data_IF_143632647277
#
_entry.id   IF_143632647277
#
_cell.length_a   1.000
_cell.length_b   1.000
_cell.length_c   1.000
_cell.angle_alpha   90.00
_cell.angle_beta   90.00
_cell.angle_gamma   90.00
#
_symmetry.space_group_name_H-M   'P 1'
#
loop_
_entity.id
_entity.type
_entity.pdbx_description
1 polymer ?
#
# COMPACT_ATOMS: atom_id res chain seq x y z
N UNK A 1 -12.27 100.34 2.62
CA UNK A 1 -11.50 99.02 2.06
C UNK A 1 -12.98 97.83 2.14
N UNK A 2 -13.25 97.04 1.76
CA UNK A 2 -13.53 95.99 2.75
C UNK A 2 -13.13 95.00 2.41
N UNK A 3 -12.63 94.04 3.50
CA UNK A 3 -12.21 92.99 3.14
C UNK A 3 -13.04 91.77 3.21
N UNK A 4 -13.02 91.10 2.31
CA UNK A 4 -13.69 89.67 2.25
C UNK A 4 -13.31 88.27 3.24
N UNK A 5 -13.70 88.16 3.86
CA UNK A 5 -13.67 86.77 4.28
C UNK A 5 -13.20 86.00 3.91
N UNK A 6 -12.02 85.22 3.98
CA UNK A 6 -11.97 83.89 2.93
C UNK A 6 -12.60 82.87 3.92
N UNK A 7 -13.59 82.53 2.46
CA UNK A 7 -14.26 80.89 3.20
C UNK A 7 -13.44 79.78 3.09
N UNK A 8 -13.33 79.19 4.06
CA UNK A 8 -12.47 77.76 3.96
C UNK A 8 -13.40 77.07 3.37
N UNK A 9 -13.43 76.02 2.36
CA UNK A 9 -14.18 74.89 1.67
C UNK A 9 -13.49 73.74 2.28
N UNK A 10 -14.33 73.24 3.17
CA UNK A 10 -13.70 71.62 3.25
C UNK A 10 -13.98 71.04 2.49
N UNK A 11 -12.79 69.95 2.34
CA UNK A 11 -12.60 69.25 1.15
C UNK A 11 -13.36 67.86 2.17
N UNK A 12 -14.24 67.35 1.19
CA UNK A 12 -14.89 66.14 1.29
C UNK A 12 -14.17 64.69 0.59
N UNK A 13 -13.33 63.95 1.01
CA UNK A 13 -13.31 62.82 0.74
C UNK A 13 -14.19 62.17 -0.26
N UNK A 14 -13.50 61.40 -1.29
CA UNK A 14 -14.24 61.41 -2.99
C UNK A 14 -13.82 59.68 -2.92
N UNK A 15 -13.37 58.87 -2.42
CA UNK A 15 -13.17 57.57 -3.06
C UNK A 15 -11.34 57.19 -2.64
N UNK A 16 -11.16 55.60 -2.76
CA UNK A 16 -10.10 55.25 -2.23
C UNK A 16 -9.31 55.03 -3.41
N UNK A 17 -8.09 54.23 -3.41
CA UNK A 17 -7.14 53.51 -4.11
C UNK A 17 -7.69 52.13 -4.39
N UNK A 18 -7.76 51.32 -5.20
CA UNK A 18 -8.37 49.85 -5.59
C UNK A 18 -7.00 49.20 -5.78
N UNK A 19 -6.50 48.28 -4.90
CA UNK A 19 -5.82 46.94 -5.15
C UNK A 19 -6.36 45.72 -4.96
N UNK A 20 -5.27 44.72 -5.61
CA UNK A 20 -5.95 44.24 -6.10
C UNK A 20 -4.12 42.93 -5.88
N UNK A 21 -4.31 41.47 -5.63
CA UNK A 21 -3.01 40.58 -5.39
C UNK A 21 -2.99 39.71 -6.72
N UNK A 22 -1.88 40.00 -7.15
CA UNK A 22 -0.51 39.39 -8.38
C UNK A 22 0.03 38.85 -8.14
N UNK A 23 -0.24 37.79 -8.68
CA UNK A 23 1.26 36.66 -8.61
C UNK A 23 0.74 34.78 -9.08
N UNK A 24 1.22 34.22 -8.64
CA UNK A 24 0.82 32.58 -8.56
C UNK A 24 0.77 32.13 -6.80
N UNK A 25 -0.61 31.72 -6.74
CA UNK A 25 -0.91 31.40 -5.24
C UNK A 25 -0.37 30.08 -4.93
N UNK A 26 0.81 30.16 -4.59
CA UNK A 26 1.84 28.22 -4.59
C UNK A 26 2.47 28.94 -3.50
N UNK A 27 2.79 28.06 -2.46
CA UNK A 27 4.19 28.10 -1.62
C UNK A 27 5.40 28.64 -2.40
N UNK A 28 6.02 29.56 -1.65
CA UNK A 28 7.73 29.98 -2.35
C UNK A 28 7.65 30.72 -3.40
N UNK A 29 6.21 31.11 -4.03
CA UNK A 29 5.87 32.26 -5.52
C UNK A 29 5.59 33.13 -4.77
N UNK A 30 5.85 34.40 -4.81
CA UNK A 30 6.06 36.26 -4.93
C UNK A 30 4.42 36.66 -5.00
N UNK A 31 3.53 36.76 -4.15
CA UNK A 31 2.22 37.91 -4.41
C UNK A 31 2.71 39.26 -4.39
N UNK A 32 2.34 40.01 -5.32
CA UNK A 32 2.33 41.48 -5.20
C UNK A 32 1.28 42.20 -5.52
N UNK A 33 1.20 43.49 -4.51
CA UNK A 33 0.28 44.37 -4.21
C UNK A 33 0.30 44.86 -5.83
N UNK A 34 -0.96 45.24 -6.15
CA UNK A 34 -1.32 45.60 -7.56
C UNK A 34 -2.19 46.45 -7.60
N UNK A 35 -2.33 47.87 -7.64
CA UNK A 35 -2.92 49.48 -7.81
C UNK A 35 -3.37 48.97 -9.05
N UNK A 36 -4.94 48.88 -8.99
CA UNK A 36 -5.75 49.02 -10.28
C UNK A 36 -6.53 50.01 -10.48
N UNK A 37 -6.58 51.30 -9.30
CA UNK A 37 -7.25 52.63 -9.50
C UNK A 37 -6.55 53.43 -8.51
N UNK A 38 -5.86 54.30 -9.17
CA UNK A 38 -5.04 55.37 -7.79
C UNK A 38 -6.11 56.19 -7.16
N UNK A 39 -6.40 56.86 -6.02
CA UNK A 39 -7.35 57.53 -5.21
C UNK A 39 -7.27 58.95 -6.59
N UNK A 40 -9.11 59.40 -5.98
CA UNK A 40 -9.45 60.50 -7.21
C UNK A 40 -8.80 61.76 -6.64
N UNK A 41 -8.71 61.84 -4.94
CA UNK A 41 -7.79 62.76 -4.19
C UNK A 41 -6.78 62.76 -3.76
N UNK A 42 -6.01 62.13 -4.75
CA UNK A 42 -4.50 61.62 -5.15
C UNK A 42 -3.92 60.71 -3.64
N UNK A 43 -3.04 59.79 -4.56
CA UNK A 43 -2.00 59.00 -3.66
C UNK A 43 -1.44 59.26 -2.83
N UNK A 44 -1.23 58.83 -1.89
CA UNK A 44 -0.22 58.88 -0.41
C UNK A 44 1.28 58.21 -0.49
N UNK A 45 1.57 57.95 0.57
CA UNK A 45 2.73 56.90 0.75
C UNK A 45 1.93 55.60 1.52
N UNK A 46 2.13 54.68 0.66
CA UNK A 46 1.43 53.35 0.89
C UNK A 46 1.95 52.78 2.23
N UNK A 47 1.25 51.88 2.47
CA UNK A 47 1.68 51.15 3.75
C UNK A 47 1.27 49.94 3.60
N UNK A 48 2.26 48.14 3.80
CA UNK A 48 1.30 47.06 3.24
C UNK A 48 1.34 46.18 4.82
N UNK A 49 -0.01 45.42 4.90
CA UNK A 49 0.17 44.58 5.82
C UNK A 49 -0.64 43.15 5.20
N UNK A 50 -0.03 42.02 5.01
CA UNK A 50 -0.27 40.90 4.52
C UNK A 50 -1.16 39.73 5.64
N UNK A 51 -2.02 39.51 5.48
CA UNK A 51 -2.96 38.90 6.30
C UNK A 51 -3.48 37.69 5.95
N UNK A 52 -3.04 36.58 6.79
CA UNK A 52 -4.11 35.02 6.57
C UNK A 52 -5.01 34.62 7.19
N UNK A 53 -6.05 33.59 6.62
CA UNK A 53 -7.04 33.16 7.09
C UNK A 53 -7.49 31.86 7.24
N UNK A 54 -7.66 31.00 7.86
CA UNK A 54 -8.35 29.43 7.31
C UNK A 54 -9.35 29.42 7.19
N UNK A 55 -10.51 29.72 7.18
CA UNK A 55 -11.89 30.05 7.15
C UNK A 55 -12.60 31.40 5.82
N UNK A 56 -11.26 32.05 5.68
CA UNK A 56 -11.70 33.51 4.82
C UNK A 56 -12.37 34.42 5.43
N UNK A 57 -12.88 34.31 6.79
CA UNK A 57 -13.41 35.15 7.53
C UNK A 57 -12.65 36.07 8.85
N UNK A 58 -11.83 34.91 9.61
CA UNK A 58 -10.67 35.40 10.44
C UNK A 58 -9.28 35.51 9.88
N UNK A 59 -9.31 37.08 10.07
CA UNK A 59 -8.13 37.12 9.66
C UNK A 59 -7.06 37.32 10.66
N UNK A 60 -5.36 37.30 10.42
CA UNK A 60 -4.14 37.43 11.52
C UNK A 60 -3.45 38.18 10.65
N UNK A 61 -2.44 39.00 11.16
CA UNK A 61 -1.74 39.22 10.50
C UNK A 61 -0.22 38.60 10.24
N UNK A 62 0.17 38.17 9.04
CA UNK A 62 1.60 37.93 8.85
C UNK A 62 2.61 38.30 9.36
N UNK A 63 3.61 37.93 10.27
CA UNK A 63 4.65 39.08 11.47
C UNK A 63 5.72 39.25 10.16
N UNK A 64 5.93 40.75 9.93
CA UNK A 64 6.74 41.55 9.44
C UNK A 64 6.36 41.11 7.68
N UNK A 65 5.21 40.57 7.32
CA UNK A 65 4.91 40.97 5.91
C UNK A 65 4.18 42.43 5.43
N UNK A 66 5.16 43.31 5.78
CA UNK A 66 5.07 44.77 5.37
C UNK A 66 5.09 45.82 4.39
N UNK A 67 6.01 44.51 3.49
CA UNK A 67 6.40 44.74 1.17
C UNK A 67 5.17 44.98 0.96
N UNK A 68 5.80 45.26 -0.06
CA UNK A 68 4.71 45.58 -1.60
C UNK A 68 4.78 44.30 -2.35
N UNK A 69 5.81 43.11 -1.75
CA UNK A 69 5.11 41.46 -2.06
C UNK A 69 5.58 41.27 -0.93
N UNK A 70 4.94 39.96 -1.24
CA UNK A 70 5.05 38.79 -0.21
C UNK A 70 5.01 37.19 -0.71
N UNK A 71 6.75 36.71 -0.35
CA UNK A 71 6.71 35.77 -0.73
C UNK A 71 5.77 34.64 0.41
N UNK A 72 5.07 33.68 0.22
CA UNK A 72 4.37 32.62 0.54
C UNK A 72 4.98 31.54 0.69
N UNK A 73 4.78 31.11 2.49
CA UNK A 73 5.45 30.82 3.23
C UNK A 73 4.54 29.05 3.06
N UNK A 74 5.39 28.18 3.68
CA UNK A 74 4.71 26.61 4.08
C UNK A 74 3.74 26.84 5.03
N UNK A 75 3.73 28.08 6.29
CA UNK A 75 2.70 28.36 7.16
C UNK A 75 1.08 28.56 6.28
N UNK A 76 1.60 28.99 5.25
CA UNK A 76 -0.18 29.52 4.44
C UNK A 76 -0.25 28.54 3.74
N UNK A 77 0.03 27.32 3.57
CA UNK A 77 -0.57 25.87 2.78
C UNK A 77 -2.01 25.86 2.88
N UNK A 78 -2.56 25.65 1.86
CA UNK A 78 -4.03 25.59 2.43
C UNK A 78 -5.19 26.98 2.99
N UNK A 79 -4.39 28.16 3.28
CA UNK A 79 -5.47 29.41 3.29
C UNK A 79 -5.08 29.97 2.64
N UNK A 80 -6.35 31.00 2.82
CA UNK A 80 -6.20 32.67 2.32
C UNK A 80 -5.61 33.76 2.59
N UNK A 81 -5.09 34.22 1.85
CA UNK A 81 -4.31 35.70 1.94
C UNK A 81 -5.03 36.97 1.12
N UNK A 82 -4.82 37.87 2.30
CA UNK A 82 -5.51 39.54 1.66
C UNK A 82 -4.67 40.10 2.10
N UNK A 83 -4.36 41.73 0.92
CA UNK A 83 -3.35 42.18 1.62
C UNK A 83 -4.65 43.48 2.21
N UNK A 84 -3.84 44.62 3.37
CA UNK A 84 -4.77 45.21 4.05
C UNK A 84 -3.62 46.75 3.67
N UNK A 85 -4.13 47.69 2.74
CA UNK A 85 -3.31 48.64 2.24
C UNK A 85 -3.90 50.31 3.14
N UNK A 86 -2.82 50.59 3.84
CA UNK A 86 -3.04 51.91 4.51
C UNK A 86 -2.50 53.05 4.08
N UNK A 87 -2.94 54.61 3.11
CA UNK A 87 -1.91 55.56 3.38
C UNK A 87 -2.57 56.50 3.75
N UNK A 88 -2.28 58.04 3.41
CA UNK A 88 -3.15 59.21 4.02
C UNK A 88 -2.68 60.23 2.35
N UNK A 89 -3.92 60.50 1.57
CA UNK A 89 -4.07 61.00 0.33
C UNK A 89 -3.06 62.55 0.35
N UNK A 90 -3.45 62.87 -0.53
CA UNK A 90 -3.07 64.63 -1.04
C UNK A 90 -4.23 65.41 0.27
N UNK A 91 -4.74 64.92 0.07
CA UNK A 91 -5.97 66.04 1.30
C UNK A 91 -6.18 66.27 2.91
N UNK A 92 -5.15 64.80 3.39
CA UNK A 92 -4.66 64.51 4.39
C UNK A 92 -6.17 63.66 4.79
N UNK A 93 -6.86 62.92 4.41
CA UNK A 93 -7.34 61.48 4.57
C UNK A 93 -6.62 60.40 5.11
N UNK A 94 -7.20 59.60 6.11
CA UNK A 94 -6.43 58.11 6.00
C UNK A 94 -7.47 57.38 5.72
N UNK A 95 -6.66 56.13 5.13
CA UNK A 95 -7.64 55.42 3.68
C UNK A 95 -7.25 54.62 4.17
N UNK A 96 -7.65 53.04 4.47
CA UNK A 96 -7.67 51.74 4.47
C UNK A 96 -8.26 51.00 3.46
N UNK A 97 -7.43 50.50 2.31
CA UNK A 97 -8.04 49.76 1.20
C UNK A 97 -7.87 48.01 1.75
N UNK A 98 -8.82 46.99 1.56
CA UNK A 98 -8.48 45.73 1.99
C UNK A 98 -8.96 45.08 -0.03
N UNK A 99 -7.65 44.34 -0.55
CA UNK A 99 -7.44 43.78 -1.75
C UNK A 99 -8.00 42.56 -1.42
N UNK A 100 -9.34 42.42 -2.54
CA UNK A 100 -9.82 40.62 -2.07
C UNK A 100 -8.76 39.71 -2.09
N UNK A 101 -9.30 38.49 -0.95
CA UNK A 101 -8.79 37.11 -0.76
C UNK A 101 -8.36 36.57 -1.87
N UNK A 102 -7.12 35.85 -1.72
CA UNK A 102 -6.73 34.62 -3.15
C UNK A 102 -6.20 33.52 -2.11
N UNK A 103 -7.23 32.47 -2.72
CA UNK A 103 -6.94 31.42 -1.69
C UNK A 103 -5.37 30.68 -2.35
N UNK A 104 -4.21 29.67 -1.74
CA UNK A 104 -2.98 29.27 -1.92
C UNK A 104 -3.36 27.86 -1.80
N UNK A 105 -3.29 27.64 -3.02
CA UNK A 105 -3.30 25.79 -2.99
C UNK A 105 -2.46 25.09 -2.54
N UNK A 106 -3.37 23.92 -1.79
CA UNK A 106 -2.26 23.51 -1.24
C UNK A 106 -1.37 22.30 -2.04
N UNK A 107 -0.34 22.32 -1.28
CA UNK A 107 0.92 21.22 -2.01
C UNK A 107 0.57 19.56 -1.76
N UNK A 108 0.92 19.20 -2.63
CA UNK A 108 0.46 17.95 -2.27
C UNK A 108 1.79 17.44 -2.07
N UNK A 109 2.38 16.86 -0.50
CA UNK A 109 3.32 16.16 0.13
C UNK A 109 3.09 14.80 -0.20
N UNK A 110 4.15 15.13 -0.76
CA UNK A 110 4.81 13.29 -1.12
C UNK A 110 4.38 12.14 -0.37
N UNK A 111 4.34 12.26 1.54
CA UNK A 111 4.39 11.63 2.53
C UNK A 111 3.46 11.06 2.51
N UNK A 112 2.41 11.87 2.23
CA UNK A 112 0.39 11.52 2.27
C UNK A 112 0.42 10.44 1.05
N UNK A 113 0.88 10.33 0.34
CA UNK A 113 0.87 9.18 -0.71
C UNK A 113 1.33 7.62 -0.32
N UNK A 114 2.40 7.76 0.88
CA UNK A 114 3.74 6.77 0.61
C UNK A 114 2.83 5.67 1.64
N UNK A 115 1.60 5.88 2.45
CA UNK A 115 0.84 4.49 2.72
C UNK A 115 0.27 3.79 1.68
N UNK A 116 -0.11 4.52 0.62
CA UNK A 116 -0.90 3.45 -0.66
C UNK A 116 -0.23 3.36 -1.47
N UNK A 117 0.87 3.37 -1.27
CA UNK A 117 2.07 2.61 -2.26
C UNK A 117 2.49 1.39 -1.13
N UNK A 118 2.22 1.84 -0.32
CA UNK A 118 2.75 0.55 1.18
C UNK A 118 1.58 -0.49 1.15
N UNK A 119 0.19 -0.23 1.30
CA UNK A 119 -0.72 -1.10 0.76
C UNK A 119 -0.46 -2.44 -0.64
N UNK A 120 -0.18 -1.60 -1.48
CA UNK A 120 0.20 -2.46 -3.02
C UNK A 120 1.13 -3.69 -2.73
N UNK A 121 2.16 -3.78 -1.94
CA UNK A 121 2.70 -4.63 -1.60
C UNK A 121 1.99 -5.73 -0.50
N UNK A 122 1.49 -5.12 0.32
CA UNK A 122 0.45 -5.95 0.86
C UNK A 122 -0.35 -7.03 0.51
N UNK A 123 -0.97 -6.41 -0.94
CA UNK A 123 -1.72 -6.67 -1.59
C UNK A 123 -1.10 -8.01 -2.26
N UNK A 124 0.02 -7.53 -3.00
CA UNK A 124 1.01 -8.21 -3.66
C UNK A 124 1.52 -9.71 -2.51
N UNK A 125 1.85 -9.23 -1.35
CA UNK A 125 1.45 -10.25 -0.38
C UNK A 125 0.75 -11.55 0.04
N UNK A 126 -0.60 -10.88 0.02
CA UNK A 126 -1.65 -11.91 0.40
C UNK A 126 -1.41 -12.78 -1.55
N UNK A 127 -1.57 -12.26 -2.49
CA UNK A 127 -1.80 -13.01 -3.48
C UNK A 127 -0.95 -14.28 -3.34
N UNK A 128 0.83 -13.40 -2.95
CA UNK A 128 1.85 -14.64 -2.84
C UNK A 128 1.50 -15.77 -1.55
N UNK A 129 1.04 -15.63 -0.42
CA UNK A 129 0.42 -16.11 0.39
C UNK A 129 -0.55 -17.40 -0.24
N UNK A 130 -1.46 -16.73 -0.37
CA UNK A 130 -2.77 -18.05 -1.00
C UNK A 130 -2.03 -18.59 -1.89
N UNK A 131 -1.53 -18.20 -2.75
CA UNK A 131 -0.74 -19.12 -4.13
C UNK A 131 -0.03 -19.95 -3.70
N UNK A 132 1.19 -19.76 -2.92
CA UNK A 132 1.78 -20.64 -1.88
C UNK A 132 0.89 -22.03 -0.95
N UNK A 133 -0.01 -21.31 -0.31
CA UNK A 133 -0.82 -22.26 0.04
C UNK A 133 -1.67 -23.17 -0.55
N UNK A 134 -2.20 -22.62 -1.47
CA UNK A 134 -2.42 -23.58 -2.36
C UNK A 134 -1.33 -24.98 -3.25
N UNK A 135 0.00 -24.57 -3.38
CA UNK A 135 0.77 -24.86 -4.37
C UNK A 135 1.44 -26.06 -3.18
N UNK A 136 1.32 -25.57 -1.90
CA UNK A 136 1.93 -26.29 -0.94
C UNK A 136 1.26 -27.78 -0.65
N UNK A 137 0.13 -27.79 -1.25
CA UNK A 137 -0.32 -29.70 -1.22
C UNK A 137 -0.86 -29.60 -2.60
N UNK A 138 -0.29 -28.87 -3.63
CA UNK A 138 -1.26 -29.61 -5.27
C UNK A 138 -0.25 -30.86 -5.75
N UNK A 139 -0.89 -31.63 -6.05
CA UNK A 139 -0.29 -33.04 -6.24
C UNK A 139 -0.24 -33.81 -5.28
N UNK A 140 -0.56 -33.80 -3.78
CA UNK A 140 -0.54 -34.69 -2.82
C UNK A 140 -1.55 -35.48 -2.76
N UNK A 141 -2.72 -35.60 -3.27
CA UNK A 141 -3.69 -36.59 -3.66
C UNK A 141 -3.27 -38.02 -3.84
N UNK A 142 -3.77 -39.03 -3.14
CA UNK A 142 -2.66 -40.29 -2.97
C UNK A 142 -1.38 -40.53 -2.94
N UNK A 143 -0.75 -39.40 -2.08
CA UNK A 143 0.49 -39.73 -2.53
C UNK A 143 1.03 -40.75 -1.30
N UNK A 144 0.38 -41.12 -0.58
CA UNK A 144 0.53 -41.65 0.72
C UNK A 144 0.25 -43.25 0.43
N UNK A 145 -0.06 -43.28 -0.07
CA UNK A 145 -0.53 -45.17 -1.00
C UNK A 145 -1.59 -45.66 -0.15
N UNK A 146 -2.48 -45.12 -0.12
CA UNK A 146 -3.43 -45.13 0.26
C UNK A 146 -4.48 -44.92 -0.82
N UNK A 147 -5.14 -46.09 -1.47
CA UNK A 147 -6.07 -45.98 -2.25
C UNK A 147 -7.44 -46.19 -2.14
N UNK A 148 -7.95 -45.12 -1.73
CA UNK A 148 -9.95 -45.05 -1.99
C UNK A 148 -10.26 -45.07 -3.05
N UNK A 149 -11.32 -45.90 -3.00
CA UNK A 149 -12.57 -46.45 -3.70
C UNK A 149 -12.93 -45.47 -5.12
N UNK A 150 -13.05 -45.53 -6.08
CA UNK A 150 -13.40 -44.86 -7.12
C UNK A 150 -13.72 -43.31 -7.10
N UNK A 151 -13.73 -42.50 -6.45
CA UNK A 151 -13.83 -41.40 -6.94
C UNK A 151 -12.43 -40.31 -7.30
N UNK A 152 -11.25 -40.32 -7.19
CA UNK A 152 -9.76 -40.18 -7.55
C UNK A 152 -10.27 -38.61 -7.23
N UNK A 153 -10.53 -37.89 -5.93
CA UNK A 153 -10.99 -36.75 -5.54
C UNK A 153 -10.29 -36.72 -4.48
N UNK A 154 -9.48 -35.54 -4.16
CA UNK A 154 -9.34 -34.99 -2.77
C UNK A 154 -9.77 -33.55 -2.22
N UNK A 155 -10.21 -33.10 -1.25
CA UNK A 155 -10.01 -32.10 -0.52
C UNK A 155 -9.21 -31.85 0.66
N UNK A 156 -8.61 -30.24 0.27
CA UNK A 156 -7.83 -29.97 1.48
C UNK A 156 -8.16 -28.58 1.74
N UNK A 157 -7.82 -27.95 3.04
CA UNK A 157 -8.27 -26.90 3.56
C UNK A 157 -6.72 -26.54 4.17
N UNK A 158 -5.93 -24.91 3.90
CA UNK A 158 -5.11 -24.48 4.26
C UNK A 158 -5.31 -23.19 4.87
N UNK A 159 -4.92 -22.92 6.18
CA UNK A 159 -4.76 -22.06 6.63
C UNK A 159 -3.35 -21.27 6.77
N UNK A 160 -3.20 -19.63 6.92
CA UNK A 160 -1.79 -19.23 7.48
C UNK A 160 -2.11 -17.84 7.78
N UNK A 161 -1.44 -17.43 8.66
CA UNK A 161 -1.61 -16.13 9.09
C UNK A 161 -0.21 -15.32 9.39
N UNK A 162 -0.01 -14.63 8.80
CA UNK A 162 1.40 -13.74 8.40
C UNK A 162 1.50 -12.64 8.88
N UNK A 163 2.35 -12.40 9.70
CA UNK A 163 3.17 -10.84 10.04
C UNK A 163 4.11 -10.17 9.57
N UNK A 164 4.63 -9.39 9.62
CA UNK A 164 5.58 -8.37 8.57
C UNK A 164 5.72 -6.97 9.48
N UNK A 165 7.24 -7.36 9.73
CA UNK A 165 7.80 -5.52 9.87
C UNK A 165 8.47 -5.26 8.82
N UNK A 166 8.18 -3.69 8.22
CA UNK A 166 9.23 -3.44 7.25
C UNK A 166 9.47 -2.05 7.72
N UNK A 167 10.83 -2.20 7.60
CA UNK A 167 11.70 -1.09 9.04
C UNK A 167 11.55 0.10 8.11
N UNK A 168 11.19 1.36 8.45
CA UNK A 168 11.31 2.63 7.85
C UNK A 168 12.59 2.93 7.85
N UNK A 169 12.97 4.37 6.81
CA UNK A 169 14.50 4.65 6.81
C UNK A 169 14.38 6.32 6.81
N UNK A 170 15.62 7.52 6.26
CA UNK A 170 15.06 8.94 6.35
C UNK A 170 14.27 9.09 5.20
N UNK A 171 13.84 7.82 4.12
CA UNK A 171 13.03 8.29 2.88
C UNK A 171 11.49 7.64 2.94
N UNK A 172 11.42 6.86 3.56
CA UNK A 172 10.47 5.45 3.78
C UNK A 172 9.70 5.81 5.07
N UNK A 173 8.10 5.62 5.10
CA UNK A 173 7.54 5.05 6.49
C UNK A 173 7.96 3.71 6.69
N UNK A 174 8.24 3.57 7.75
CA UNK A 174 7.95 2.09 8.32
C UNK A 174 6.44 1.54 8.72
N UNK A 175 6.32 0.18 8.45
CA UNK A 175 5.18 -0.26 9.01
C UNK A 175 4.75 -1.87 9.32
N UNK A 176 4.10 -1.89 9.86
CA UNK A 176 3.41 -3.64 9.94
C UNK A 176 2.57 -4.04 9.04
N UNK A 177 2.37 -5.06 8.75
CA UNK A 177 1.27 -5.56 8.52
C UNK A 177 1.24 -7.11 8.54
N UNK A 178 -0.20 -7.70 8.72
CA UNK A 178 -0.73 -8.65 8.91
C UNK A 178 -1.74 -9.39 7.42
N UNK A 179 -1.93 -10.62 7.20
CA UNK A 179 -2.32 -11.03 6.35
C UNK A 179 -2.88 -12.59 6.83
N UNK A 180 -4.06 -12.90 7.04
CA UNK A 180 -4.79 -13.84 7.53
C UNK A 180 -5.18 -14.52 5.88
N UNK A 181 -5.03 -15.79 5.42
CA UNK A 181 -5.79 -16.78 4.41
C UNK A 181 -6.08 -18.07 4.70
N UNK A 182 -7.02 -18.37 4.28
CA UNK A 182 -7.50 -19.48 3.77
C UNK A 182 -8.30 -20.12 2.94
N UNK A 183 -7.76 -21.44 2.43
CA UNK A 183 -8.44 -21.91 0.94
C UNK A 183 -8.70 -23.32 1.21
N UNK A 184 -9.83 -23.53 0.43
CA UNK A 184 -10.55 -25.01 -0.12
C UNK A 184 -10.08 -25.51 -1.56
N UNK A 185 -9.54 -26.12 -1.27
CA UNK A 185 -8.86 -26.71 -2.83
C UNK A 185 -9.42 -28.29 -3.02
N UNK A 186 -9.91 -28.40 -4.02
CA UNK A 186 -10.12 -30.18 -4.66
C UNK A 186 -9.34 -30.38 -5.55
N UNK A 187 -8.90 -31.36 -5.60
CA UNK A 187 -7.78 -31.78 -6.74
C UNK A 187 -8.50 -33.29 -6.96
N UNK A 188 -8.48 -33.57 -8.20
CA UNK A 188 -8.45 -34.57 -8.89
C UNK A 188 -7.33 -35.43 -9.28
N UNK A 189 -7.22 -36.71 -9.25
CA UNK A 189 -6.25 -37.45 -9.69
C UNK A 189 -6.57 -38.07 -11.22
N UNK A 190 -5.80 -37.71 -12.32
CA UNK A 190 -6.37 -38.59 -12.94
C UNK A 190 -5.81 -40.10 -13.98
N UNK A 191 -4.41 -40.14 -13.29
CA UNK A 191 -3.73 -40.92 -13.51
C UNK A 191 -2.10 -40.82 -12.43
N UNK A 192 -1.49 -41.89 -12.21
CA UNK A 192 -0.15 -41.98 -11.59
C UNK A 192 0.69 -40.29 -12.18
N UNK A 193 0.41 -40.03 -13.41
CA UNK A 193 1.29 -39.23 -14.11
C UNK A 193 0.55 -37.47 -13.49
N UNK A 194 -0.76 -37.30 -14.02
CA UNK A 194 -1.64 -36.34 -13.48
C UNK A 194 -2.90 -36.16 -13.03
N UNK A 195 -2.67 -35.04 -12.19
CA UNK A 195 -3.12 -34.27 -11.00
C UNK A 195 -3.72 -32.92 -11.61
N UNK A 196 -5.10 -32.30 -11.43
CA UNK A 196 -5.31 -30.90 -11.44
C UNK A 196 -6.55 -30.41 -10.32
N UNK A 197 -6.47 -29.16 -10.22
CA UNK A 197 -7.19 -28.98 -9.11
C UNK A 197 -7.68 -27.69 -9.21
N UNK A 198 -8.77 -27.13 -8.48
CA UNK A 198 -9.56 -25.80 -8.29
C UNK A 198 -9.03 -25.44 -6.81
N UNK A 199 -8.85 -24.13 -6.49
CA UNK A 199 -8.65 -23.52 -5.16
C UNK A 199 -9.75 -22.31 -5.30
N UNK A 200 -10.57 -21.90 -4.18
CA UNK A 200 -10.97 -20.90 -3.32
C UNK A 200 -10.57 -20.77 -2.31
N UNK A 201 -10.49 -19.29 -2.23
CA UNK A 201 -9.59 -18.46 -0.66
C UNK A 201 -10.24 -17.27 -0.18
N UNK A 202 -10.17 -17.33 0.76
CA UNK A 202 -11.00 -15.79 1.20
C UNK A 202 -9.79 -15.72 2.80
N UNK A 203 -9.40 -14.06 2.41
CA UNK A 203 -8.63 -13.54 3.78
C UNK A 203 -9.46 -12.32 3.81
N UNK A 204 -8.19 -11.66 5.04
CA UNK A 204 -8.13 -10.27 5.16
C UNK A 204 -6.85 -10.09 5.31
N UNK A 205 -6.09 -8.61 4.82
CA UNK A 205 -4.98 -8.13 5.37
C UNK A 205 -4.88 -6.36 6.05
N UNK A 206 -4.24 -6.51 6.94
CA UNK A 206 -4.14 -4.88 7.62
C UNK A 206 -3.06 -4.37 7.65
N UNK A 207 -2.90 -2.78 7.11
CA UNK A 207 -1.04 -2.52 7.39
C UNK A 207 -1.87 -1.37 8.39
N UNK A 208 -1.09 -1.80 9.47
CA UNK A 208 -0.71 -0.89 10.45
C UNK A 208 0.67 -0.26 10.92
N UNK A 209 0.02 1.10 11.85
CA UNK A 209 1.26 1.45 12.11
C UNK A 209 2.52 2.34 11.29
N UNK A 210 1.55 2.40 10.04
CA UNK A 210 3.00 3.40 9.38
C UNK A 210 2.78 4.74 9.92
N UNK A 211 4.03 5.32 10.04
CA UNK A 211 4.32 6.31 10.19
C UNK A 211 5.66 6.70 9.21
N UNK A 212 4.94 8.39 8.97
CA UNK A 212 6.87 9.03 8.58
C UNK A 212 6.03 10.54 8.43
N UNK A 213 6.97 11.18 8.70
CA UNK A 213 7.10 12.70 8.58
C UNK A 213 5.43 13.36 9.44
N UNK A 214 5.20 12.84 10.33
CA UNK A 214 3.81 13.00 10.69
C UNK A 214 2.64 12.41 10.22
N UNK A 215 2.73 11.71 8.87
CA UNK A 215 1.63 11.18 8.26
C UNK A 215 1.55 9.98 8.82
N UNK A 216 0.24 9.23 10.00
CA UNK A 216 0.08 8.35 10.02
C UNK A 216 -0.88 7.45 9.24
N UNK A 217 -1.29 5.93 9.14
CA UNK A 217 -2.19 5.25 8.40
C UNK A 217 -2.06 4.10 8.44
N UNK A 218 -3.91 3.76 8.84
CA UNK A 218 -3.94 1.97 8.94
C UNK A 218 -5.38 1.71 7.60
N UNK A 219 -4.75 0.49 7.43
CA UNK A 219 -5.77 0.26 6.08
C UNK A 219 -6.06 -1.68 6.83
N UNK A 220 -7.47 -1.50 6.17
CA UNK A 220 -7.66 -3.24 6.32
C UNK A 220 -8.46 -3.40 4.72
N UNK A 221 -8.42 -5.02 4.36
CA UNK A 221 -8.87 -5.12 3.31
C UNK A 221 -9.44 -6.59 3.57
N UNK A 222 -10.46 -7.02 3.00
CA UNK A 222 -11.06 -8.27 2.43
C UNK A 222 -10.41 -8.67 1.43
N UNK A 223 -10.31 -10.08 1.00
CA UNK A 223 -10.27 -11.06 -0.21
C UNK A 223 -10.58 -12.34 -0.73
N UNK A 224 -10.81 -12.21 -1.68
CA UNK A 224 -10.96 -13.06 -2.76
C UNK A 224 -10.09 -13.77 -3.45
N UNK A 225 -9.56 -15.17 -3.07
CA UNK A 225 -8.86 -15.83 -4.35
C UNK A 225 -9.52 -17.06 -4.87
N UNK A 226 -9.15 -16.84 -6.38
CA UNK A 226 -9.05 -18.30 -7.07
C UNK A 226 -7.96 -18.64 -7.63
N UNK A 227 -7.98 -20.01 -7.91
CA UNK A 227 -7.13 -20.36 -8.56
C UNK A 227 -7.23 -22.20 -9.35
N UNK A 228 -6.78 -22.15 -10.84
CA UNK A 228 -6.95 -23.60 -11.13
C UNK A 228 -4.85 -24.02 -11.43
N UNK A 229 -4.85 -25.55 -11.18
CA UNK A 229 -3.48 -25.50 -11.02
C UNK A 229 -3.15 -27.04 -11.26
N UNK A 230 -2.09 -27.41 -11.73
CA UNK A 230 -1.73 -28.71 -12.53
C UNK A 230 -0.46 -28.85 -12.31
N UNK A 231 -0.54 -30.35 -11.81
CA UNK A 231 0.37 -31.25 -10.94
C UNK A 231 1.00 -32.45 -12.00
N UNK A 232 2.18 -32.78 -12.64
CA UNK A 232 2.71 -33.33 -13.29
C UNK A 232 3.95 -34.22 -13.47
N UNK A 233 3.87 -35.40 -12.95
CA UNK A 233 5.18 -36.90 -13.22
C UNK A 233 5.87 -36.31 -13.95
N UNK A 234 6.92 -35.88 -14.65
CA UNK A 234 7.71 -36.11 -15.46
C UNK A 234 8.51 -37.28 -15.53
N UNK A 235 9.00 -37.74 -14.50
CA UNK A 235 9.44 -38.79 -14.42
C UNK A 235 10.16 -39.26 -12.82
N UNK A 236 10.34 -40.48 -12.16
CA UNK A 236 10.40 -40.86 -11.29
C UNK A 236 10.92 -40.16 -10.13
N UNK A 237 11.74 -38.74 -10.64
CA UNK A 237 12.59 -38.56 -9.20
C UNK A 237 11.87 -36.88 -9.75
N UNK A 238 11.30 -36.28 -10.80
CA UNK A 238 10.95 -35.58 -11.53
C UNK A 238 9.78 -34.76 -11.41
N UNK A 239 8.60 -33.86 -10.90
CA UNK A 239 7.73 -32.98 -10.92
C UNK A 239 7.82 -31.73 -11.21
N UNK A 240 6.70 -31.46 -11.99
CA UNK A 240 6.03 -29.94 -12.32
C UNK A 240 5.00 -29.45 -12.17
N UNK A 241 4.79 -28.16 -11.13
CA UNK A 241 3.65 -27.95 -10.67
C UNK A 241 3.11 -26.73 -11.68
N UNK A 242 2.03 -26.17 -12.01
CA UNK A 242 1.88 -24.56 -12.74
C UNK A 242 0.55 -24.36 -11.52
N UNK A 243 0.54 -23.07 -11.61
CA UNK A 243 -1.14 -22.59 -11.50
C UNK A 243 -1.33 -21.41 -11.96
N UNK A 244 -2.48 -20.99 -12.61
CA UNK A 244 -2.70 -19.47 -12.54
C UNK A 244 -3.98 -18.89 -11.52
N UNK A 245 -4.25 -17.84 -11.38
CA UNK A 245 -5.27 -17.45 -10.55
C UNK A 245 -5.64 -15.82 -10.49
N UNK A 246 -6.65 -15.35 -9.90
CA UNK A 246 -7.15 -14.22 -9.78
C UNK A 246 -7.45 -13.79 -7.75
N UNK A 247 -7.70 -12.73 -8.03
CA UNK A 247 -8.17 -11.91 -6.76
C UNK A 247 -8.75 -10.54 -6.50
N UNK A 248 -9.53 -10.58 -5.55
CA UNK A 248 -10.64 -9.13 -5.49
C UNK A 248 -10.17 -8.97 -4.03
N UNK A 249 -10.09 -7.60 -3.87
CA UNK A 249 -9.80 -6.82 -2.45
C UNK A 249 -10.43 -5.75 -2.57
N UNK A 250 -11.64 -5.66 -1.27
CA UNK A 250 -11.63 -4.35 -0.73
C UNK A 250 -11.18 -3.94 -0.23
N UNK A 251 -10.67 -2.21 0.01
CA UNK A 251 -10.01 -2.07 0.99
C UNK A 251 -10.59 -0.86 1.91
N UNK A 252 -10.56 -0.51 2.74
CA UNK A 252 -10.97 0.70 3.76
C UNK A 252 -9.81 0.99 4.26
N UNK A 253 -9.52 2.39 4.98
CA UNK A 253 -8.58 2.62 5.90
C UNK A 253 -8.58 3.87 6.19
N UNK A 254 -7.35 4.94 7.07
CA UNK A 254 -7.84 6.21 7.30
C UNK A 254 -6.26 7.09 7.32
N UNK A 255 -6.23 8.02 6.67
CA UNK A 255 -5.12 8.56 6.69
C UNK A 255 -5.09 10.02 7.82
N UNK A 256 -3.98 10.14 8.53
CA UNK A 256 -4.03 11.75 9.45
C UNK A 256 -2.88 12.13 9.28
N UNK A 257 -2.83 13.74 9.41
CA UNK A 257 -1.99 14.71 9.09
C UNK A 257 -1.95 15.64 9.44
N UNK A 258 -1.12 16.38 10.66
CA UNK A 258 -2.17 17.49 11.40
C UNK A 258 -3.32 17.46 11.50
N UNK A 259 -4.06 18.40 11.27
CA UNK A 259 -5.27 18.74 11.21
C UNK A 259 -6.31 17.78 9.65
N UNK A 260 -5.80 16.70 9.37
CA UNK A 260 -6.62 16.14 8.20
C UNK A 260 -6.44 15.22 8.99
N UNK A 261 -7.77 14.30 8.70
CA UNK A 261 -8.19 13.20 9.46
C UNK A 261 -9.29 12.50 7.82
N UNK A 262 -8.46 11.99 6.85
CA UNK A 262 -8.85 11.23 5.53
C UNK A 262 -9.31 9.79 6.14
N UNK A 263 -10.61 9.72 5.29
CA UNK A 263 -11.18 7.90 5.01
C UNK A 263 -10.86 7.57 3.45
N UNK A 264 -10.38 6.19 3.37
CA UNK A 264 -10.39 5.66 1.71
C UNK A 264 -10.99 4.61 1.74
N UNK A 265 -11.86 3.96 0.93
CA UNK A 265 -12.74 3.13 0.18
C UNK A 265 -12.25 2.69 -1.42
N UNK A 266 -11.69 1.91 -1.48
CA UNK A 266 -11.55 1.56 -2.68
C UNK A 266 -11.14 -0.10 -3.41
N UNK A 267 -11.45 -0.73 -4.69
CA UNK A 267 -11.19 -2.01 -4.96
C UNK A 267 -9.72 -2.29 -5.76
N UNK A 268 -9.25 -3.66 -5.23
CA UNK A 268 -8.32 -3.71 -6.59
C UNK A 268 -8.40 -5.52 -7.38
N UNK A 269 -8.02 -5.80 -7.91
CA UNK A 269 -7.52 -6.75 -8.75
C UNK A 269 -6.47 -7.34 -8.50
N UNK A 270 -6.25 -8.88 -8.41
CA UNK A 270 -4.76 -9.21 -7.97
C UNK A 270 -4.74 -10.49 -9.24
N UNK A 271 -3.67 -10.54 -9.88
CA UNK A 271 -3.35 -11.87 -10.92
C UNK A 271 -1.91 -12.75 -10.42
N UNK A 272 -2.05 -13.78 -10.68
CA UNK A 272 -1.04 -14.74 -10.37
C UNK A 272 -0.75 -15.96 -11.18
N UNK A 273 1.04 -16.17 -11.84
CA UNK A 273 1.21 -17.04 -12.47
C UNK A 273 2.20 -17.85 -11.42
N UNK A 274 2.21 -19.05 -11.78
CA UNK A 274 3.66 -19.99 -10.89
C UNK A 274 3.72 -21.26 -11.77
N UNK A 275 4.88 -21.30 -12.35
CA UNK A 275 6.06 -23.08 -12.44
C UNK A 275 6.81 -23.32 -11.79
N UNK A 276 6.50 -24.47 -11.31
CA UNK A 276 7.47 -24.93 -10.11
C UNK A 276 8.47 -26.54 -10.37
N UNK A 277 9.75 -26.82 -10.57
CA UNK A 277 10.10 -28.06 -10.89
C UNK A 277 10.86 -28.52 -9.28
N UNK A 278 10.29 -29.64 -9.42
CA UNK A 278 10.66 -30.65 -7.75
C UNK A 278 11.05 -31.80 -8.15
N UNK A 279 12.39 -31.98 -7.81
CA UNK A 279 14.01 -33.10 -7.76
C UNK A 279 12.73 -34.00 -6.68
N UNK A 280 13.04 -35.45 -6.34
CA UNK A 280 12.46 -35.95 -5.52
C UNK A 280 13.82 -37.13 -5.54
N UNK A 281 14.37 -36.97 -4.02
CA UNK A 281 16.05 -37.91 -3.85
C UNK A 281 15.32 -38.45 -2.63
N UNK A 282 14.66 -40.09 -2.57
CA UNK A 282 14.29 -40.77 -1.38
C UNK A 282 15.56 -41.69 -1.12
N UNK A 283 15.94 -41.61 0.50
CA UNK A 283 16.89 -42.43 1.19
C UNK A 283 16.17 -43.36 2.47
N UNK A 284 15.95 -44.68 1.87
CA UNK A 284 16.06 -45.21 3.61
C UNK A 284 17.08 -45.63 4.06
N UNK A 285 16.98 -45.07 5.11
CA UNK A 285 18.18 -45.73 6.49
C UNK A 285 17.42 -46.90 6.70
N UNK A 286 17.89 -48.19 6.89
CA UNK A 286 17.32 -49.36 7.57
C UNK A 286 17.72 -49.33 8.97
N UNK A 287 18.56 -48.66 9.68
CA UNK A 287 18.78 -48.68 11.48
C UNK A 287 17.93 -47.85 12.14
N UNK A 288 16.93 -46.98 11.68
CA UNK A 288 15.73 -45.92 11.76
C UNK A 288 14.66 -46.51 11.73
N UNK A 289 14.76 -47.05 10.49
CA UNK A 289 13.12 -47.42 10.16
C UNK A 289 12.88 -46.29 9.37
N UNK A 290 13.77 -45.41 8.52
CA UNK A 290 13.40 -43.93 8.65
C UNK A 290 13.56 -43.67 6.76
N UNK A 291 12.21 -43.35 6.03
CA UNK A 291 12.61 -42.53 5.02
C UNK A 291 13.20 -40.97 4.78
N UNK A 292 14.17 -40.47 4.67
CA UNK A 292 14.57 -39.13 4.16
C UNK A 292 14.28 -39.08 2.81
N UNK A 293 13.36 -37.91 2.80
CA UNK A 293 13.37 -37.62 1.39
C UNK A 293 13.55 -35.76 1.22
N UNK A 294 14.70 -35.69 -0.09
CA UNK A 294 15.15 -34.66 0.00
C UNK A 294 14.72 -33.83 -1.47
N UNK A 295 13.84 -32.77 -1.52
CA UNK A 295 13.26 -32.35 -2.41
C UNK A 295 13.52 -30.69 -3.09
N UNK A 296 14.74 -30.64 -3.49
CA UNK A 296 15.71 -28.99 -4.23
C UNK A 296 13.76 -29.17 -5.66
N UNK A 297 14.03 -27.88 -5.75
CA UNK A 297 13.17 -27.47 -6.49
C UNK A 297 13.54 -25.69 -6.95
N UNK A 298 13.29 -25.33 -8.19
CA UNK A 298 13.24 -24.57 -8.90
C UNK A 298 12.17 -23.89 -9.06
N UNK A 299 11.66 -22.50 -9.13
CA UNK A 299 10.66 -22.00 -10.17
C UNK A 299 10.58 -20.44 -10.53
N UNK A 300 9.24 -20.46 -10.77
CA UNK A 300 9.39 -18.62 -11.67
C UNK A 300 7.70 -18.04 -11.19
N UNK A 301 7.95 -17.45 -10.84
CA UNK A 301 6.08 -16.79 -10.54
C UNK A 301 6.03 -15.36 -10.80
N UNK A 302 4.59 -15.06 -11.08
CA UNK A 302 4.44 -13.82 -11.57
C UNK A 302 3.29 -13.84 -10.81
N UNK A 303 3.15 -12.15 -10.26
CA UNK A 303 1.86 -11.54 -9.58
C UNK A 303 1.96 -10.32 -9.41
N UNK A 304 0.81 -9.65 -10.01
CA UNK A 304 0.24 -8.51 -10.16
C UNK A 304 -1.03 -7.90 -9.22
N UNK A 305 -1.03 -7.00 -8.86
CA UNK A 305 -2.00 -6.09 -8.01
C UNK A 305 -2.48 -4.66 -8.56
N UNK A 306 -3.71 -4.33 -8.93
CA UNK A 306 -3.72 -3.36 -10.15
C UNK A 306 -4.72 -2.61 -8.67
N UNK A 307 -4.84 -1.63 -8.25
CA UNK A 307 -5.98 -0.70 -7.69
C UNK A 307 -6.75 0.49 -8.40
N UNK A 308 -7.45 0.45 -8.45
CA UNK A 308 -8.78 1.54 -8.88
C UNK A 308 -8.35 2.82 -8.41
N UNK A 309 -8.86 3.97 -9.49
CA UNK A 309 -8.59 5.18 -8.54
C UNK A 309 -9.67 5.57 -7.64
N UNK A 310 -9.56 6.56 -6.92
CA UNK A 310 -10.26 6.60 -5.81
C UNK A 310 -9.89 8.34 -5.23
N UNK A 311 -10.84 8.98 -4.45
CA UNK A 311 -10.45 9.89 -3.62
C UNK A 311 -11.16 9.80 -2.25
N UNK A 312 -10.39 10.34 -1.34
CA UNK A 312 -10.53 10.18 0.09
C UNK A 312 -11.38 11.55 0.14
N UNK A 313 -12.09 10.87 1.39
CA UNK A 313 -13.32 11.45 2.07
C UNK A 313 -12.64 12.25 3.26
N UNK A 314 -13.46 13.16 4.19
CA UNK A 314 -13.32 13.80 5.65
C UNK A 314 -12.71 14.91 5.57
N UNK A 315 -11.57 15.51 6.35
CA UNK A 315 -11.68 16.85 6.97
C UNK A 315 -10.40 16.81 6.33
N UNK A 316 -9.85 18.49 5.62
CA UNK A 316 -8.34 18.81 5.52
C UNK A 316 -7.74 18.50 4.32
N UNK A 317 -6.54 17.84 4.33
CA UNK A 317 -5.85 18.48 3.12
C UNK A 317 -5.84 16.61 2.42
N UNK A 318 -7.08 16.20 1.06
CA UNK A 318 -7.42 15.47 1.12
C UNK A 318 -6.80 15.03 -0.55
N UNK A 319 -6.14 13.53 -0.49
CA UNK A 319 -5.64 13.51 -2.04
C UNK A 319 -6.99 12.85 -3.13
N UNK A 320 -6.50 12.63 -4.07
CA UNK A 320 -6.96 11.68 -5.26
C UNK A 320 -5.78 10.53 -5.88
N UNK A 321 -6.44 9.63 -5.62
CA UNK A 321 -5.43 8.85 -6.11
C UNK A 321 -5.78 8.16 -7.56
N UNK A 322 -5.04 8.33 -8.57
CA UNK A 322 -5.27 7.27 -9.80
C UNK A 322 -5.08 6.06 -9.67
N UNK A 323 -5.77 5.29 -10.51
CA UNK A 323 -5.26 3.72 -11.05
C UNK A 323 -3.94 3.03 -11.11
N UNK A 324 -3.27 2.36 -9.95
CA UNK A 324 -2.27 1.86 -10.13
C UNK A 324 -1.65 0.35 -10.36
N UNK A 325 -0.81 -0.39 -11.34
CA UNK A 325 -0.88 -1.41 -11.01
C UNK A 325 0.94 -1.83 -10.22
N UNK A 326 0.96 -2.62 -9.44
CA UNK A 326 2.16 -3.28 -8.60
C UNK A 326 2.21 -4.55 -9.20
N UNK A 327 3.81 -5.01 -9.70
CA UNK A 327 4.23 -6.40 -10.01
C UNK A 327 5.40 -6.84 -9.66
N UNK A 328 5.60 -7.84 -9.15
CA UNK A 328 6.17 -9.11 -9.00
C UNK A 328 6.48 -9.84 -9.34
N UNK A 329 8.01 -10.17 -9.92
CA UNK A 329 8.34 -11.34 -10.82
C UNK A 329 9.36 -12.09 -9.70
N UNK A 330 9.15 -13.50 -9.00
CA UNK A 330 10.16 -14.20 -8.15
C UNK A 330 10.44 -15.36 -9.47
N UNK A 331 11.94 -15.06 -8.83
CA UNK A 331 12.99 -16.45 -9.25
C UNK A 331 12.83 -17.46 -7.64
N UNK A 332 12.51 -18.22 -7.17
CA UNK A 332 12.63 -19.75 -6.49
C UNK A 332 13.67 -20.15 -6.79
N UNK A 333 14.30 -21.00 -5.66
CA UNK A 333 15.24 -21.77 -5.30
C UNK A 333 14.84 -22.61 -4.22
N UNK A 334 14.49 -24.07 -3.96
CA UNK A 334 14.33 -24.38 -2.37
C UNK A 334 14.72 -25.91 -2.60
N UNK A 335 14.30 -25.69 -1.05
CA UNK A 335 15.31 -27.53 -0.22
C UNK A 335 14.36 -28.02 0.33
N UNK A 336 13.23 -28.86 0.26
CA UNK A 336 12.60 -29.29 1.55
C UNK A 336 12.90 -30.59 1.80
N UNK A 337 13.62 -31.17 3.35
CA UNK A 337 13.77 -32.16 3.54
C UNK A 337 12.76 -32.93 4.34
N UNK A 338 12.60 -34.02 4.27
CA UNK A 338 10.79 -34.46 4.97
C UNK A 338 11.92 -36.06 5.52
N UNK A 339 11.09 -36.50 6.91
CA UNK A 339 11.46 -37.71 7.58
C UNK A 339 9.91 -38.71 7.47
N UNK A 340 9.14 -39.24 6.97
CA UNK A 340 8.73 -40.14 7.46
C UNK A 340 8.68 -41.28 8.46
N UNK A 341 8.00 -40.84 9.85
CA UNK A 341 8.54 -41.63 11.08
C UNK A 341 6.66 -42.53 11.44
N UNK A 342 6.59 -43.49 11.03
CA UNK A 342 5.39 -44.79 11.71
C UNK A 342 5.56 -44.37 13.28
N UNK A 343 4.55 -44.50 13.94
CA UNK A 343 4.35 -44.59 15.21
C UNK A 343 4.10 -45.51 15.74
N UNK A 344 4.27 -45.97 16.96
CA UNK A 344 3.89 -47.09 17.39
C UNK A 344 2.47 -47.43 17.55
N UNK A 345 2.58 -48.64 16.83
CA UNK A 345 1.11 -49.51 16.79
C UNK A 345 0.61 -49.07 15.36
N UNK A 346 1.28 -48.52 14.48
CA UNK A 346 1.10 -48.76 13.17
C UNK A 346 0.02 -47.86 12.39
N UNK A 347 -0.61 -47.22 13.21
CA UNK A 347 -2.03 -46.76 13.67
C UNK A 347 -1.71 -45.47 12.76
N UNK A 348 -0.90 -44.32 12.85
CA UNK A 348 -0.44 -43.16 12.39
C UNK A 348 0.99 -43.03 11.87
N UNK A 349 1.22 -41.79 10.77
CA UNK A 349 2.36 -41.41 9.98
C UNK A 349 2.51 -40.24 11.08
N UNK A 350 3.77 -39.52 10.87
CA UNK A 350 4.47 -38.44 11.42
C UNK A 350 5.68 -38.34 10.67
N UNK A 351 5.20 -37.02 9.57
CA UNK A 351 6.23 -36.11 8.42
C UNK A 351 6.58 -34.90 8.97
N UNK A 352 7.53 -34.77 9.76
CA UNK A 352 8.32 -33.97 9.75
C UNK A 352 8.91 -33.38 8.31
N UNK A 353 9.14 -32.10 8.20
CA UNK A 353 9.88 -31.11 7.62
C UNK A 353 10.74 -29.91 7.88
N UNK A 354 11.71 -29.97 6.69
CA UNK A 354 12.18 -28.20 6.79
C UNK A 354 12.49 -27.98 5.80
N UNK A 355 11.42 -26.56 4.94
CA UNK A 355 11.99 -25.98 4.20
C UNK A 355 12.57 -24.96 4.43
N UNK A 356 13.89 -24.90 3.23
CA UNK A 356 14.91 -23.69 2.87
C UNK A 356 14.47 -23.38 1.11
N UNK A 357 14.32 -21.86 1.44
CA UNK A 357 13.69 -21.45 -0.02
C UNK A 357 14.65 -20.20 0.51
N UNK A 358 14.95 -19.47 -0.85
CA UNK A 358 15.78 -18.63 -1.24
C UNK A 358 14.84 -17.91 -2.84
N UNK A 359 14.40 -16.68 -2.54
CA UNK A 359 13.36 -16.27 -3.46
C UNK A 359 14.02 -14.53 -4.14
N UNK A 360 13.83 -14.30 -5.60
CA UNK A 360 14.53 -13.02 -5.92
C UNK A 360 13.46 -11.82 -6.89
N UNK A 361 12.89 -11.23 -6.13
CA UNK A 361 11.92 -10.42 -6.88
C UNK A 361 12.47 -9.28 -7.79
N UNK A 362 12.29 -9.91 -9.36
CA UNK A 362 13.21 -8.86 -10.18
C UNK A 362 12.74 -7.70 -10.59
N UNK A 363 11.14 -7.41 -10.31
CA UNK A 363 10.63 -6.22 -10.27
C UNK A 363 10.02 -5.61 -9.21
N UNK A 364 11.07 -5.70 -7.74
CA UNK A 364 10.71 -5.19 -6.60
C UNK A 364 11.16 -3.79 -6.35
N UNK A 365 12.14 -3.32 -7.80
CA UNK A 365 12.79 -2.32 -7.55
C UNK A 365 11.41 -1.09 -7.32
N UNK A 366 12.04 0.09 -6.72
CA UNK A 366 10.49 1.49 -6.85
C UNK A 366 9.78 1.88 -7.43
N UNK A 367 10.64 1.77 -8.79
CA UNK A 367 10.18 2.30 -10.24
C UNK A 367 8.88 1.51 -10.60
N UNK A 368 9.04 0.08 -10.45
CA UNK A 368 7.26 -0.65 -10.32
C UNK A 368 6.64 -0.76 -9.67
N UNK A 369 6.42 -0.01 -8.63
CA UNK A 369 5.97 0.29 -6.79
C UNK A 369 5.52 1.27 -6.37
N UNK A 370 4.80 2.15 -7.47
CA UNK A 370 5.04 3.71 -7.27
C UNK A 370 3.09 3.65 -7.67
N UNK A 371 2.99 4.50 -6.94
CA UNK A 371 1.23 5.14 -6.55
C UNK A 371 1.50 6.61 -7.50
N UNK A 372 0.33 7.30 -7.90
CA UNK A 372 0.08 8.33 -8.60
C UNK A 372 -1.07 9.24 -7.43
N UNK A 373 -0.79 10.01 -7.25
CA UNK A 373 -1.41 10.99 -6.74
C UNK A 373 -1.70 12.47 -6.66
N UNK A 374 -2.64 13.34 -6.47
CA UNK A 374 -3.03 14.79 -6.20
C UNK A 374 -3.62 15.08 -5.35
N UNK A 375 -3.36 16.48 -4.92
CA UNK A 375 -4.60 17.06 -3.78
C UNK A 375 -6.12 17.13 -4.68
N UNK A 376 -6.77 16.45 -3.65
CA UNK A 376 -8.33 16.44 -4.58
C UNK A 376 -8.70 18.16 -4.61
N UNK A 377 -9.27 17.37 -5.63
CA UNK A 377 -9.95 18.99 -6.85
C UNK A 377 -9.10 20.19 -7.00
N UNK A 378 -7.68 19.59 -7.10
CA UNK A 378 -6.77 20.43 -7.95
C UNK A 378 -6.54 20.08 -9.28
N UNK A 379 -6.02 20.85 -9.84
CA UNK A 379 -5.45 20.88 -11.06
C UNK A 379 -4.51 20.32 -11.74
N UNK A 380 -3.55 20.85 -10.64
CA UNK A 380 -1.86 20.12 -10.48
C UNK A 380 -1.57 18.97 -11.04
N UNK A 381 -0.72 18.78 -11.78
CA UNK A 381 0.31 17.37 -12.15
C UNK A 381 0.29 16.39 -11.26
N UNK A 382 0.17 14.96 -11.71
CA UNK A 382 0.00 13.94 -10.43
C UNK A 382 1.63 13.74 -10.41
N UNK A 383 2.00 13.85 -9.07
CA UNK A 383 2.83 13.13 -8.52
C UNK A 383 2.99 11.81 -7.93
N UNK A 384 4.26 11.24 -7.95
CA UNK A 384 4.36 9.50 -8.16
C UNK A 384 5.74 9.17 -6.78
N UNK A 385 4.75 8.92 -6.29
CA UNK A 385 5.05 8.01 -4.78
C UNK A 385 5.61 6.37 -4.60
N UNK A 386 7.10 6.40 -4.05
CA UNK A 386 6.99 4.91 -4.10
C UNK A 386 7.00 4.60 -2.39
N UNK A 387 6.75 3.25 -1.70
CA UNK A 387 6.99 3.17 -0.56
C UNK A 387 7.97 2.05 -0.15
N UNK A 388 8.79 1.82 0.95
CA UNK A 388 9.35 0.88 1.48
C UNK A 388 8.69 -0.42 1.29
N UNK A 389 9.38 -1.60 0.88
CA UNK A 389 8.89 -2.82 0.96
C UNK A 389 9.68 -3.70 1.51
N UNK A 390 9.15 -5.11 1.78
CA UNK A 390 10.16 -6.01 2.23
C UNK A 390 11.06 -6.29 1.30
N UNK A 391 11.71 -6.06 0.19
CA UNK A 391 13.33 -5.82 -0.56
C UNK A 391 12.84 -6.66 -1.98
N UNK A 392 14.12 -7.13 -2.38
CA UNK A 392 14.09 -7.68 -3.38
C UNK A 392 14.64 -9.51 -3.14
N UNK A 393 15.01 -9.58 -1.62
CA UNK A 393 15.83 -10.68 -1.21
C UNK A 393 14.98 -11.33 -0.22
N UNK A 394 14.69 -12.70 -0.58
CA UNK A 394 13.75 -13.12 0.72
C UNK A 394 14.51 -14.51 0.83
N UNK A 395 14.76 -14.79 2.14
CA UNK A 395 15.36 -16.28 3.06
C UNK A 395 14.41 -16.69 3.80
N UNK A 396 14.23 -17.93 3.61
CA UNK A 396 13.42 -18.15 4.36
C UNK A 396 13.66 -19.72 4.89
N UNK A 397 12.96 -19.93 6.59
CA UNK A 397 12.48 -21.28 6.84
C UNK A 397 11.59 -21.41 7.07
N UNK A 398 11.02 -23.25 7.15
CA UNK A 398 9.80 -23.25 7.25
C UNK A 398 10.28 -24.82 8.20
N UNK A 399 9.65 -24.81 9.12
CA UNK A 399 9.26 -26.07 9.91
C UNK A 399 7.74 -26.44 9.51
N UNK A 400 7.75 -27.53 9.39
CA UNK A 400 6.33 -28.39 9.71
C UNK A 400 6.01 -29.41 9.86
N UNK A 401 4.99 -30.11 9.80
CA UNK A 401 4.66 -31.68 10.57
C UNK A 401 3.32 -31.96 10.08
N UNK A 402 3.57 -32.89 8.98
CA UNK A 402 2.15 -34.03 8.62
C UNK A 402 1.73 -34.86 9.98
N UNK A 403 0.06 -35.17 10.00
CA UNK A 403 0.17 -36.04 10.61
C UNK A 403 -0.88 -37.07 9.70
N UNK A 404 -0.72 -38.01 9.72
CA UNK A 404 -1.65 -38.93 9.10
C UNK A 404 -2.28 -40.05 10.02
N UNK A 405 -3.41 -39.39 10.06
CA UNK A 405 -4.38 -39.98 11.40
C UNK A 405 -5.45 -41.47 10.84
N UNK A 406 -5.88 -40.90 9.77
CA UNK A 406 -6.06 -42.35 8.90
C UNK A 406 -5.95 -42.71 7.53
N UNK A 407 -6.42 -43.03 6.47
CA UNK A 407 -6.61 -43.19 5.22
C UNK A 407 -6.97 -41.93 4.38
N UNK A 408 -7.97 -41.97 5.35
CA UNK A 408 -8.68 -40.85 4.76
C UNK A 408 -8.44 -39.12 5.20
N UNK A 409 -7.99 -39.01 6.42
CA UNK A 409 -7.45 -37.75 7.27
C UNK A 409 -6.27 -37.39 7.18
N UNK A 410 -5.86 -36.35 7.26
CA UNK A 410 -4.08 -35.67 7.74
C UNK A 410 -4.76 -34.66 8.12
N UNK A 411 -3.72 -34.12 9.40
CA UNK A 411 -3.59 -32.61 9.58
C UNK A 411 -2.18 -31.96 9.34
N UNK A 412 -1.98 -31.12 9.18
CA UNK A 412 -0.76 -30.36 8.82
C UNK A 412 -0.53 -29.35 9.77
N UNK A 413 0.39 -28.70 10.34
CA UNK A 413 0.65 -28.01 11.55
C UNK A 413 2.18 -27.45 10.76
N UNK A 414 2.26 -25.96 10.38
CA UNK A 414 3.73 -25.47 9.87
C UNK A 414 4.19 -23.48 10.84
N UNK A 415 5.38 -23.59 10.55
CA UNK A 415 5.86 -22.31 11.28
C UNK A 415 6.95 -22.07 10.04
N UNK A 416 6.54 -20.89 9.52
CA UNK A 416 7.95 -20.50 8.50
C UNK A 416 8.25 -18.71 9.14
N UNK A 417 9.32 -18.34 9.22
CA UNK A 417 10.16 -17.22 9.15
C UNK A 417 10.98 -16.40 7.86
N UNK A 418 10.78 -15.77 7.36
CA UNK A 418 11.23 -15.02 6.17
C UNK A 418 11.90 -13.80 7.01
N UNK A 419 13.86 -13.59 6.35
CA UNK A 419 14.49 -12.43 6.43
C UNK A 419 14.27 -11.68 5.42
N UNK A 420 14.68 -10.59 4.67
CA UNK A 420 14.50 -9.94 4.12
C UNK A 420 15.63 -8.59 4.06
N UNK A 421 15.70 -8.34 2.85
CA UNK A 421 16.34 -6.74 3.10
C UNK A 421 15.74 -5.51 3.40
N UNK A 422 14.13 -5.61 3.06
CA UNK A 422 13.42 -4.52 4.30
C UNK A 422 12.48 -4.62 5.32
N UNK A 423 13.13 -6.10 5.58
CA UNK A 423 12.20 -6.56 7.09
C UNK A 423 12.11 -7.40 7.09
N UNK A 424 11.45 -8.35 8.27
CA UNK A 424 10.95 -10.17 8.54
C UNK A 424 9.63 -9.99 8.42
N UNK A 425 9.19 -11.19 8.26
CA UNK A 425 8.13 -12.14 8.51
C UNK A 425 7.97 -13.09 8.72
N UNK A 426 6.78 -13.50 10.03
CA UNK A 426 6.39 -14.79 10.72
C UNK A 426 5.24 -15.22 10.13
N UNK A 427 5.02 -16.90 9.69
CA UNK A 427 3.64 -17.21 9.65
C UNK A 427 3.74 -18.07 10.14
N UNK A 428 2.30 -18.82 10.45
CA UNK A 428 1.72 -19.87 11.05
C UNK A 428 0.77 -20.37 10.08
N UNK A 429 0.68 -21.53 10.20
CA UNK A 429 -0.48 -22.13 9.21
C UNK A 429 -0.68 -23.81 9.73
N UNK A 430 -1.85 -23.62 9.36
CA UNK A 430 -3.10 -25.41 9.82
C UNK A 430 -3.34 -25.54 8.45
N UNK A 431 -3.54 -26.71 8.05
CA UNK A 431 -4.76 -27.66 7.35
C UNK A 431 -5.03 -29.24 7.78
N UNK A 432 -6.23 -29.25 6.66
CA UNK A 432 -6.24 -30.64 6.31
C UNK A 432 -6.43 -30.99 5.02
N UNK A 433 -6.48 -32.82 4.93
CA UNK A 433 -6.45 -32.88 3.84
C UNK A 433 -8.10 -34.55 4.08
N UNK A 434 -8.74 -34.19 3.35
CA UNK A 434 -9.72 -35.13 2.94
C UNK A 434 -10.07 -35.89 1.99
N UNK A 435 -9.26 -37.09 2.04
CA UNK A 435 -9.57 -38.29 0.53
C UNK A 435 -11.13 -38.93 0.80
N UNK A 436 -11.91 -38.89 -0.60
CA UNK A 436 -12.71 -39.74 -0.21
C UNK A 436 -12.84 -40.60 -1.68
#
# INVERSE_FOLDING_TARGET
SVTASSVSIAHVDSGDAVFAISGTTSIGQVLSASQSSSDPDGDGTFSYQWQSSSDNSTWTNISGATNSTYTVSESEDGKYIRLVVTYTDSQNFSETVIASSVSIGSQLNNDWLQPFAAIQSVGLTSIKNNRDLVLAKAGECNDYGWVIDETDFCLYSNSSNSISYVTGDSNYGGYDYSNFNTSIIIEKTFNEEWKAGIAYGVGSSNLDNFNFSGTTANFHSTNTHYSIYGFKQISKNFSLKGLIGGSDFDYSGNRNYLNTTAESTYDADGYTAEIIGTWDFNKFIKESNTLINAKPSIGIAFAAHTQDGFSESGSGDLVTIKSNQAESLLFKAGLKVENQILMEGGKWILIPSLDLNYEFDALASSNNRKIGGVVKDSSDDTTFVSSKTLGEHYVSAKVGTDFIVTENLSFNLNAKYVLTDGGNQHSYGCGFLFVF
#
